data_IF_672248363121
#
_entry.id   IF_672248363121
#
_cell.length_a   1.000
_cell.length_b   1.000
_cell.length_c   1.000
_cell.angle_alpha   90.00
_cell.angle_beta   90.00
_cell.angle_gamma   90.00
#
_symmetry.space_group_name_H-M   'P 1'
#
loop_
_entity.id
_entity.type
_entity.pdbx_description
1 polymer ?
#
# COMPACT_ATOMS: atom_id res chain seq x y z
N UNK A 1 -4.30 10.06 18.86
CA UNK A 1 -3.69 8.71 18.82
C UNK A 1 -3.65 7.72 17.87
N UNK A 2 -3.37 6.88 17.43
CA UNK A 2 -2.86 5.84 16.04
C UNK A 2 -4.09 4.88 16.24
N UNK A 3 -4.64 4.27 15.28
CA UNK A 3 -5.81 3.36 15.04
C UNK A 3 -5.08 2.60 14.69
N UNK A 4 -5.44 1.02 16.06
CA UNK A 4 -4.74 -0.38 15.28
C UNK A 4 -5.94 -1.18 14.51
N UNK A 5 -5.59 -2.18 13.59
CA UNK A 5 -6.64 -3.33 13.38
C UNK A 5 -6.07 -4.10 13.34
N UNK A 6 -6.39 -5.46 13.96
CA UNK A 6 -6.02 -6.72 14.37
C UNK A 6 -6.86 -7.20 13.09
N UNK A 7 -5.78 -8.45 12.26
CA UNK A 7 -6.85 -9.71 11.43
C UNK A 7 -6.01 -10.79 11.56
N UNK A 8 -7.13 -11.62 11.09
CA UNK A 8 -6.30 -12.99 10.91
C UNK A 8 -4.74 -13.11 10.11
N UNK A 9 -3.83 -13.81 10.57
CA UNK A 9 -2.78 -13.95 9.74
C UNK A 9 -2.91 -15.20 8.89
N UNK A 10 -2.79 -14.95 7.70
CA UNK A 10 -2.98 -15.91 6.70
C UNK A 10 -1.82 -16.17 6.15
N UNK A 11 -1.89 -17.36 6.31
CA UNK A 11 0.14 -17.84 6.11
C UNK A 11 0.09 -18.23 4.26
N UNK A 12 0.71 -17.36 3.52
CA UNK A 12 0.39 -17.34 2.10
C UNK A 12 0.74 -16.24 1.47
N UNK A 13 0.41 -15.86 0.48
CA UNK A 13 0.56 -14.74 -0.54
C UNK A 13 -0.29 -14.05 -0.84
N UNK A 14 -0.61 -12.77 -1.52
CA UNK A 14 -1.65 -12.33 -2.24
C UNK A 14 -1.55 -12.51 -3.60
N UNK A 15 -2.58 -12.17 -4.10
CA UNK A 15 -2.79 -12.58 -5.50
C UNK A 15 -1.72 -12.31 -6.60
N UNK A 16 -1.68 -10.86 -6.32
CA UNK A 16 -0.58 -9.64 -7.30
C UNK A 16 0.68 -10.98 -7.17
N UNK A 17 1.51 -10.98 -6.02
CA UNK A 17 2.23 -11.95 -6.13
C UNK A 17 2.73 -13.13 -7.05
N UNK A 18 1.14 -13.79 -6.74
CA UNK A 18 0.76 -15.04 -7.69
C UNK A 18 1.33 -14.89 -8.66
N UNK A 19 0.17 -13.57 -9.60
CA UNK A 19 0.30 -13.66 -10.94
C UNK A 19 1.75 -12.79 -11.49
N UNK A 20 2.50 -11.96 -10.84
CA UNK A 20 3.71 -11.59 -11.13
C UNK A 20 4.75 -12.88 -11.18
N UNK A 21 5.39 -13.90 -10.39
CA UNK A 21 5.59 -14.76 -10.65
C UNK A 21 5.58 -15.52 -11.55
N UNK A 22 4.04 -15.78 -11.20
CA UNK A 22 3.73 -17.52 -12.41
C UNK A 22 2.98 -16.65 -13.68
N UNK A 23 2.82 -15.72 -13.65
CA UNK A 23 2.10 -14.67 -14.93
C UNK A 23 0.66 -15.66 -15.09
N UNK A 24 -0.48 -15.57 -16.62
CA UNK A 24 -1.27 -15.60 -16.29
C UNK A 24 -1.76 -16.90 -15.74
N UNK A 25 -3.20 -17.28 -15.02
CA UNK A 25 -2.96 -18.64 -14.21
C UNK A 25 -3.71 -19.32 -14.77
N UNK A 26 -3.38 -20.63 -15.08
CA UNK A 26 -4.87 -21.44 -15.44
C UNK A 26 -6.35 -21.14 -15.51
N UNK A 27 -6.53 -21.30 -16.53
CA UNK A 27 -8.26 -21.65 -16.23
C UNK A 27 -8.97 -22.01 -15.48
N UNK A 28 -8.82 -23.42 -14.97
CA UNK A 28 -9.11 -23.98 -13.63
C UNK A 28 -8.99 -23.19 -12.59
N UNK A 29 -7.95 -22.94 -12.28
CA UNK A 29 -7.14 -22.61 -11.34
C UNK A 29 -7.91 -20.82 -10.96
N UNK A 30 -7.74 -20.04 -11.87
CA UNK A 30 -8.35 -18.32 -12.04
C UNK A 30 -10.52 -19.22 -11.44
N UNK A 31 -10.98 -19.91 -12.26
CA UNK A 31 -12.31 -20.18 -12.18
C UNK A 31 -12.83 -20.66 -10.35
N UNK A 32 -11.75 -21.34 -9.93
CA UNK A 32 -11.32 -21.84 -8.22
C UNK A 32 -11.42 -20.53 -7.48
N UNK A 33 -10.41 -19.58 -7.69
CA UNK A 33 -9.73 -18.55 -7.06
C UNK A 33 -11.39 -17.43 -7.42
N UNK A 34 -11.48 -17.28 -8.27
CA UNK A 34 -12.90 -16.46 -8.59
C UNK A 34 -14.32 -17.01 -7.93
N UNK A 35 -14.38 -18.24 -7.71
CA UNK A 35 -15.33 -18.81 -7.13
C UNK A 35 -15.47 -18.71 -5.49
N UNK A 36 -14.25 -18.65 -4.89
CA UNK A 36 -14.12 -18.85 -3.56
C UNK A 36 -14.61 -16.87 -3.70
N UNK A 37 -13.46 -16.13 -3.91
CA UNK A 37 -14.17 -14.58 -3.92
C UNK A 37 -15.28 -14.48 -4.07
N UNK A 38 -15.97 -14.59 -4.96
CA UNK A 38 -17.41 -14.30 -5.52
C UNK A 38 -18.14 -14.58 -4.13
N UNK A 39 -18.04 -16.04 -3.61
CA UNK A 39 -18.92 -16.35 -2.99
C UNK A 39 -18.61 -15.47 -1.24
N UNK A 40 -17.22 -14.77 -0.92
CA UNK A 40 -17.00 -13.75 0.16
C UNK A 40 -17.89 -12.77 0.06
N UNK A 41 -17.72 -12.34 -1.59
CA UNK A 41 -18.73 -11.49 -1.52
C UNK A 41 -19.65 -11.15 -1.61
N UNK A 42 -20.25 -12.30 -2.18
CA UNK A 42 -21.90 -12.75 -1.74
C UNK A 42 -22.06 -11.86 -0.08
N UNK A 43 -21.51 -13.22 0.68
CA UNK A 43 -21.95 -13.09 1.94
C UNK A 43 -21.52 -11.66 2.39
N UNK A 44 -21.21 -10.83 2.01
CA UNK A 44 -20.82 -9.55 2.41
C UNK A 44 -21.60 -8.40 1.61
N UNK A 45 -22.17 -8.06 0.37
CA UNK A 45 -23.55 -7.83 -0.25
C UNK A 45 -24.16 -8.17 0.64
N UNK A 46 -24.94 -9.10 0.64
CA UNK A 46 -25.83 -9.92 1.56
C UNK A 46 -26.39 -9.15 2.74
N UNK A 47 -25.11 -8.69 3.48
CA UNK A 47 -25.20 -7.77 4.88
C UNK A 47 -25.01 -6.83 4.74
N UNK A 48 -25.44 -6.00 3.41
CA UNK A 48 -25.17 -4.22 3.14
C UNK A 48 -23.73 -3.99 3.09
N UNK A 49 -22.92 -4.46 2.83
CA UNK A 49 -20.95 -4.41 3.44
C UNK A 49 -21.13 -4.20 1.66
N UNK A 50 -20.32 -3.07 1.16
CA UNK A 50 -19.56 -3.28 -0.07
C UNK A 50 -17.92 -2.47 -0.01
N UNK A 51 -17.16 -3.41 -0.59
CA UNK A 51 -15.80 -3.98 -0.35
C UNK A 51 -14.67 -2.69 -1.09
N UNK A 52 -15.28 -2.37 -1.90
CA UNK A 52 -14.43 -0.77 -2.55
C UNK A 52 -13.37 -0.89 -3.56
N UNK A 53 -12.74 -1.90 -2.38
CA UNK A 53 -11.33 -2.62 -3.52
C UNK A 53 -10.80 -3.38 -3.18
N UNK A 54 -11.80 -4.13 -4.21
CA UNK A 54 -11.36 -5.40 -4.82
C UNK A 54 -10.17 -5.37 -5.91
N UNK A 55 -9.03 -5.68 -5.72
CA UNK A 55 -7.69 -6.09 -5.75
C UNK A 55 -7.05 -7.10 -5.86
N UNK A 56 -6.19 -7.77 -6.72
CA UNK A 56 -5.41 -8.87 -6.40
C UNK A 56 -4.71 -8.67 -4.95
N UNK A 57 -3.91 -7.70 -4.72
CA UNK A 57 -3.57 -7.27 -3.12
C UNK A 57 -4.26 -7.59 -2.11
N UNK A 58 -5.25 -7.49 -2.72
CA UNK A 58 -6.43 -7.70 -1.10
C UNK A 58 -7.17 -9.08 -1.10
N UNK A 59 -6.27 -10.32 -2.03
CA UNK A 59 -7.04 -11.69 -2.07
C UNK A 59 -5.54 -12.38 -1.39
N UNK A 60 -5.73 -13.19 -0.03
CA UNK A 60 -4.75 -13.53 0.20
C UNK A 60 -5.17 -15.21 -0.49
N UNK A 61 -4.08 -15.93 -0.61
CA UNK A 61 -4.24 -17.49 -1.09
C UNK A 61 -2.96 -18.29 -0.12
N UNK A 62 -3.67 -19.57 0.14
CA UNK A 62 -3.53 -19.92 1.54
C UNK A 62 -2.44 -20.90 0.88
N UNK A 63 -1.05 -22.00 1.72
CA UNK A 63 -1.20 -22.87 1.02
C UNK A 63 -1.57 -23.96 1.03
N UNK A 64 -2.90 -23.96 1.28
CA UNK A 64 -4.01 -24.99 0.98
C UNK A 64 -5.37 -24.73 -0.67
N UNK A 65 -4.34 -23.53 -1.00
CA UNK A 65 -5.22 -23.55 -2.79
C UNK A 65 -6.56 -22.49 -2.01
N UNK A 66 -6.72 -22.50 -1.05
CA UNK A 66 -8.00 -21.30 -0.57
C UNK A 66 -7.54 -19.63 -0.81
N UNK A 67 -8.47 -19.17 -1.06
CA UNK A 67 -8.31 -17.50 -1.59
C UNK A 67 -9.68 -16.48 -0.38
N UNK A 68 -8.75 -16.26 0.21
CA UNK A 68 -9.54 -15.13 0.99
C UNK A 68 -9.42 -13.38 1.08
N UNK A 69 -10.84 -12.86 1.42
CA UNK A 69 -10.99 -11.44 0.46
C UNK A 69 -10.37 -10.59 2.28
N UNK A 70 -9.57 -9.97 2.03
CA UNK A 70 -8.23 -8.98 3.21
C UNK A 70 -8.87 -7.50 2.99
N UNK A 71 -9.41 -6.49 3.99
CA UNK A 71 -8.99 -5.49 4.04
C UNK A 71 -10.44 -4.51 3.20
N UNK A 72 -11.48 -5.03 3.80
CA UNK A 72 -12.71 -4.14 3.42
C UNK A 72 -12.55 -2.64 3.60
N UNK A 73 -11.92 -1.86 2.15
CA UNK A 73 -12.18 -1.13 1.98
C UNK A 73 -12.06 0.57 2.91
N UNK A 74 -11.42 0.26 4.23
CA UNK A 74 -11.56 1.09 5.04
C UNK A 74 -10.86 2.65 4.68
N UNK A 75 -10.45 2.64 4.05
CA UNK A 75 -10.16 3.99 3.88
C UNK A 75 -10.43 4.98 2.27
N UNK A 76 -11.44 4.16 2.06
CA UNK A 76 -12.69 4.72 0.94
C UNK A 76 -13.81 4.83 1.74
N UNK A 77 -13.92 4.89 2.91
CA UNK A 77 -15.55 5.12 3.77
C UNK A 77 -15.27 6.49 3.85
N UNK A 78 -13.55 7.91 3.95
CA UNK A 78 -13.69 9.13 3.98
C UNK A 78 -13.98 9.70 2.81
N UNK A 79 -13.97 8.74 1.79
CA UNK A 79 -14.83 9.57 0.04
C UNK A 79 -15.96 9.25 -0.13
N UNK A 80 -17.14 9.21 0.94
CA UNK A 80 -18.29 9.14 0.65
C UNK A 80 -18.59 10.61 0.72
N UNK A 81 -18.98 11.13 -0.29
CA UNK A 81 -19.95 12.39 -0.68
C UNK A 81 -18.82 13.70 -0.96
N UNK A 82 -17.48 13.48 -1.70
CA UNK A 82 -17.16 14.43 -2.16
C UNK A 82 -16.57 13.64 -3.23
N UNK A 83 -16.44 14.31 -4.90
CA UNK A 83 -16.17 14.11 -5.85
C UNK A 83 -14.72 13.78 -5.63
N UNK A 84 -14.51 12.68 -5.90
CA UNK A 84 -12.64 12.29 -6.18
C UNK A 84 -12.57 13.22 -7.09
N UNK A 85 -11.17 14.22 -5.84
CA UNK A 85 -10.68 14.86 -6.74
C UNK A 85 -9.56 14.53 -6.99
N UNK A 86 -9.45 13.81 -8.19
CA UNK A 86 -8.33 13.33 -9.55
C UNK A 86 -7.08 14.08 -9.37
N UNK A 87 -7.20 15.61 -8.49
CA UNK A 87 -5.96 16.57 -8.07
C UNK A 87 -5.59 16.35 -6.57
N UNK A 88 -6.02 14.91 -5.92
CA UNK A 88 -5.69 15.11 -4.41
C UNK A 88 -4.04 14.23 -4.49
N UNK A 89 -2.94 14.94 -3.82
CA UNK A 89 -2.00 14.33 -3.50
C UNK A 89 -2.35 13.13 -2.96
N UNK A 90 -1.83 12.12 -3.45
CA UNK A 90 -2.34 10.05 -2.51
C UNK A 90 -2.74 8.93 -3.58
N UNK A 91 -3.20 9.28 -4.93
CA UNK A 91 -3.75 8.66 -6.06
C UNK A 91 -2.01 7.67 -6.54
N UNK A 92 -1.57 6.85 -6.44
CA UNK A 92 -0.98 6.12 -6.72
C UNK A 92 -1.27 5.35 -8.32
N UNK A 93 -0.24 5.26 -8.89
CA UNK A 93 -0.92 4.20 -10.22
C UNK A 93 -1.84 2.99 -10.00
N UNK A 94 -1.26 2.08 -8.90
CA UNK A 94 -1.48 1.08 -8.69
C UNK A 94 -3.25 0.85 -8.02
N UNK A 95 -3.85 2.44 -7.93
CA UNK A 95 -5.19 2.74 -7.05
C UNK A 95 -6.81 2.27 -8.30
N UNK A 96 -6.18 3.07 -9.31
CA UNK A 96 -7.47 3.18 -10.39
C UNK A 96 -7.21 1.88 -11.04
N UNK A 97 -6.28 0.67 -11.54
CA UNK A 97 -6.22 0.08 -12.19
C UNK A 97 -7.35 -0.79 -12.11
N UNK A 98 -8.31 -0.68 -10.92
CA UNK A 98 -9.40 -2.06 -10.56
C UNK A 98 -10.67 -1.09 -10.38
N UNK A 99 -10.65 0.65 -10.01
CA UNK A 99 -11.68 1.24 -10.22
C UNK A 99 -12.92 1.04 -10.92
N UNK A 100 -14.07 0.99 -10.29
CA UNK A 100 -15.28 1.08 -11.33
C UNK A 100 -15.63 2.57 -11.98
N UNK A 101 -16.25 3.07 -12.71
CA UNK A 101 -16.51 4.09 -13.74
C UNK A 101 -17.36 4.94 -12.52
N UNK A 102 -18.32 4.69 -11.87
CA UNK A 102 -19.01 4.98 -10.59
C UNK A 102 -17.96 5.50 -9.25
N UNK A 103 -16.79 4.61 -9.07
CA UNK A 103 -16.05 5.22 -7.89
C UNK A 103 -15.67 6.49 -8.62
N UNK A 104 -14.90 6.32 -9.94
CA UNK A 104 -13.70 7.38 -10.28
C UNK A 104 -14.69 8.78 -10.27
N UNK A 105 -16.20 8.72 -10.96
CA UNK A 105 -16.91 9.71 -11.09
C UNK A 105 -17.33 9.93 -9.45
N UNK A 106 -17.23 9.34 -8.55
CA UNK A 106 -17.78 9.84 -7.21
C UNK A 106 -19.32 9.80 -6.64
N UNK A 107 -20.22 8.61 -7.40
CA UNK A 107 -21.02 8.48 -7.48
C UNK A 107 -21.48 7.45 -6.36
N UNK A 108 -22.56 7.31 -6.11
CA UNK A 108 -23.15 5.94 -5.37
C UNK A 108 -22.84 4.85 -5.72
N UNK A 109 -22.15 4.12 -4.49
CA UNK A 109 -21.35 2.60 -4.52
C UNK A 109 -22.46 1.58 -4.15
N UNK A 110 -22.85 0.46 -4.80
CA UNK A 110 -23.22 -0.74 -4.18
C UNK A 110 -22.58 -1.74 -4.87
N UNK A 111 -23.33 -3.00 -4.58
CA UNK A 111 -22.61 -4.27 -5.03
C UNK A 111 -22.34 -4.20 -6.29
N UNK A 112 -22.83 -4.02 -7.50
CA UNK A 112 -22.22 -3.75 -8.71
C UNK A 112 -20.90 -2.58 -9.08
N UNK A 113 -20.36 -2.20 -7.77
CA UNK A 113 -18.99 -1.22 -8.02
C UNK A 113 -17.87 -2.70 -7.44
N UNK A 114 -18.10 -3.46 -6.61
CA UNK A 114 -17.13 -4.59 -6.87
C UNK A 114 -17.36 -5.50 -7.90
N UNK A 115 -18.66 -5.94 -8.27
CA UNK A 115 -18.74 -6.62 -9.20
C UNK A 115 -17.87 -6.07 -10.80
N UNK A 116 -17.70 -4.87 -10.63
CA UNK A 116 -17.09 -4.11 -12.11
C UNK A 116 -15.14 -4.58 -11.39
N UNK A 117 -14.95 -4.25 -10.11
CA UNK A 117 -13.73 -4.36 -9.77
C UNK A 117 -13.11 -5.33 -10.09
N UNK A 118 -14.32 -6.77 -9.35
CA UNK A 118 -13.87 -8.08 -9.15
C UNK A 118 -13.74 -8.68 -10.88
N UNK A 119 -14.84 -7.85 -11.93
CA UNK A 119 -14.41 -8.44 -13.11
C UNK A 119 -12.68 -8.01 -14.34
N UNK A 120 -12.74 -7.17 -13.38
CA UNK A 120 -10.69 -6.51 -13.95
C UNK A 120 -10.06 -7.07 -13.20
N UNK A 121 -10.13 -7.73 -12.04
CA UNK A 121 -9.25 -8.84 -11.42
C UNK A 121 -9.61 -9.96 -12.50
N UNK A 122 -10.60 -10.21 -12.35
CA UNK A 122 -10.89 -11.79 -13.43
C UNK A 122 -9.96 -11.76 -14.45
N UNK A 123 -10.23 -10.26 -15.01
CA UNK A 123 -9.52 -10.40 -16.51
C UNK A 123 -7.77 -10.50 -16.35
N UNK A 124 -7.39 -9.65 -15.54
CA UNK A 124 -6.07 -9.44 -14.84
C UNK A 124 -5.18 -11.06 -14.52
N UNK A 125 -6.04 -11.61 -14.17
CA UNK A 125 -5.48 -13.09 -13.95
C UNK A 125 -5.66 -13.60 -14.59
N UNK A 126 -6.42 -13.91 -15.98
CA UNK A 126 -6.35 -14.41 -17.34
C UNK A 126 -5.29 -13.83 -18.14
N UNK A 127 -5.12 -12.67 -18.46
CA UNK A 127 -4.59 -12.18 -19.05
C UNK A 127 -2.92 -11.72 -18.57
N UNK A 128 -2.53 -11.64 -17.65
CA UNK A 128 -0.93 -11.39 -16.59
C UNK A 128 -1.27 -9.92 -16.82
N UNK A 129 -2.26 -9.35 -16.99
CA UNK A 129 -2.40 -7.37 -16.94
C UNK A 129 -3.08 -7.24 -16.82
N UNK A 130 -3.45 -5.82 -16.48
CA UNK A 130 -4.88 -5.20 -16.42
C UNK A 130 -5.01 -4.39 -17.91
N UNK A 131 -6.56 -4.58 -18.17
CA UNK A 131 -6.92 -4.80 -19.61
C UNK A 131 -6.89 -2.60 -19.90
N UNK A 132 -6.82 -1.91 -18.97
CA UNK A 132 -6.45 -0.53 -19.09
C UNK A 132 -4.97 -0.08 -18.15
N UNK A 133 -4.23 0.12 -19.17
CA UNK A 133 -2.92 0.88 -18.15
C UNK A 133 -2.71 2.37 -18.84
N UNK A 134 -1.83 3.21 -18.01
CA UNK A 134 -1.50 4.22 -18.45
C UNK A 134 -0.52 4.83 -17.55
N UNK A 135 0.15 5.77 -17.83
CA UNK A 135 1.34 6.68 -17.60
C UNK A 135 1.18 7.15 -16.23
N UNK A 136 -0.24 7.93 -16.28
CA UNK A 136 -0.71 8.53 -15.28
C UNK A 136 -1.68 7.74 -14.77
N UNK A 137 -2.37 8.25 -13.01
CA UNK A 137 -3.14 7.63 -12.07
C UNK A 137 -4.80 7.73 -13.10
N UNK A 138 -4.94 9.23 -13.42
CA UNK A 138 -5.83 9.73 -13.99
C UNK A 138 -5.90 9.56 -15.49
N UNK A 139 -4.97 9.29 -16.03
CA UNK A 139 -4.96 8.57 -17.35
C UNK A 139 -6.15 7.12 -17.01
N UNK A 140 -5.66 6.32 -16.52
CA UNK A 140 -6.10 4.80 -16.23
C UNK A 140 -7.44 4.97 -15.72
N UNK A 141 -7.96 5.73 -15.03
CA UNK A 141 -9.32 6.49 -14.13
C UNK A 141 -9.96 6.98 -15.52
N UNK A 142 -9.33 7.82 -16.86
CA UNK A 142 -10.24 7.98 -17.88
C UNK A 142 -10.82 6.24 -18.40
N UNK A 143 -9.63 6.00 -18.97
CA UNK A 143 -9.63 4.94 -19.27
C UNK A 143 -11.42 3.85 -18.56
N UNK A 144 -11.24 3.74 -17.62
CA UNK A 144 -12.21 2.93 -16.78
C UNK A 144 -14.10 3.37 -17.40
N UNK A 145 -13.75 4.97 -17.41
CA UNK A 145 -15.06 5.50 -18.02
C UNK A 145 -15.50 5.23 -19.59
N UNK A 146 -14.74 5.38 -20.31
CA UNK A 146 -14.38 5.54 -21.49
C UNK A 146 -14.32 4.44 -22.74
N UNK A 147 -13.17 4.01 -22.07
CA UNK A 147 -12.60 3.15 -23.17
C UNK A 147 -13.22 1.61 -23.29
N UNK A 148 -13.49 0.51 -24.58
CA UNK A 148 -13.74 -0.36 -24.34
C UNK A 148 -12.13 -1.20 -24.15
N UNK A 149 -12.52 -2.54 -22.88
CA UNK A 149 -11.57 -3.03 -22.69
C UNK A 149 -10.92 -3.93 -24.36
N UNK A 150 -9.50 -4.35 -24.91
CA UNK A 150 -9.05 -4.80 -25.59
C UNK A 150 -10.02 -6.85 -25.81
N UNK A 151 -10.27 -6.83 -26.62
CA UNK A 151 -11.10 -8.66 -26.46
C UNK A 151 -9.46 -9.27 -25.44
N UNK A 152 -10.52 -9.93 -25.00
CA UNK A 152 -9.30 -11.35 -23.63
C UNK A 152 -8.96 -12.30 -24.67
N UNK A 153 -9.40 -12.49 -26.06
CA UNK A 153 -8.97 -13.73 -26.49
C UNK A 153 -7.52 -12.87 -27.58
N UNK A 154 -7.14 -11.79 -27.28
CA UNK A 154 -6.22 -11.31 -27.92
C UNK A 154 -4.93 -11.86 -27.08
N UNK A 155 -5.02 -11.70 -25.76
CA UNK A 155 -4.17 -12.25 -24.84
C UNK A 155 -4.32 -13.65 -24.65
N UNK A 156 -5.35 -14.26 -24.35
CA UNK A 156 -5.72 -15.75 -24.04
C UNK A 156 -6.76 -16.38 -25.42
N UNK A 157 -5.94 -17.48 -26.04
CA UNK A 157 -6.90 -18.10 -26.87
C UNK A 157 -7.95 -19.50 -26.48
N UNK A 158 -7.39 -20.17 -25.18
CA UNK A 158 -8.24 -21.03 -24.64
C UNK A 158 -8.88 -20.46 -23.77
N UNK A 159 -9.46 -19.46 -24.05
CA UNK A 159 -10.64 -19.41 -22.41
C UNK A 159 -11.96 -19.62 -23.25
N UNK A 160 -12.66 -20.54 -22.03
CA UNK A 160 -14.14 -20.66 -22.92
C UNK A 160 -15.31 -18.89 -22.85
N UNK A 161 -15.43 -19.31 -24.44
CA UNK A 161 -16.71 -17.98 -24.35
C UNK A 161 -17.41 -17.88 -23.29
N UNK A 162 -18.03 -18.74 -22.71
CA UNK A 162 -18.82 -18.66 -21.03
C UNK A 162 -17.87 -17.86 -20.04
N UNK A 163 -16.96 -18.15 -19.84
CA UNK A 163 -16.12 -17.29 -18.97
C UNK A 163 -15.64 -15.81 -19.31
N UNK A 164 -15.47 -15.50 -20.98
CA UNK A 164 -15.42 -14.58 -21.76
C UNK A 164 -16.31 -13.88 -21.19
N UNK A 165 -17.79 -14.34 -21.57
CA UNK A 165 -18.65 -13.16 -21.76
C UNK A 165 -19.15 -12.75 -20.42
N UNK A 166 -19.32 -13.53 -19.24
CA UNK A 166 -19.41 -13.21 -17.75
C UNK A 166 -18.43 -12.15 -17.38
N UNK A 167 -16.99 -12.55 -17.58
CA UNK A 167 -16.01 -11.22 -17.81
C UNK A 167 -16.59 -9.98 -18.16
N UNK A 168 -16.55 -9.50 -19.53
CA UNK A 168 -17.10 -8.97 -20.38
C UNK A 168 -18.39 -8.09 -19.34
N UNK A 169 -19.56 -8.69 -18.89
CA UNK A 169 -20.54 -8.31 -18.61
C UNK A 169 -20.35 -7.41 -17.27
N UNK A 170 -19.53 -8.15 -16.41
CA UNK A 170 -18.79 -7.69 -15.10
C UNK A 170 -18.43 -6.46 -15.51
N UNK A 171 -17.53 -5.98 -16.57
CA UNK A 171 -17.15 -5.01 -16.83
C UNK A 171 -17.43 -3.88 -17.41
N UNK A 172 -18.80 -3.93 -17.78
CA UNK A 172 -19.88 -3.01 -18.38
C UNK A 172 -19.77 -1.94 -17.97
N UNK A 173 -19.65 -0.68 -18.63
CA UNK A 173 -19.77 0.49 -18.08
C UNK A 173 -20.67 0.83 -17.09
N UNK A 174 -22.05 0.83 -17.88
CA UNK A 174 -23.50 1.10 -17.54
C UNK A 174 -23.69 -0.56 -15.71
N UNK A 175 -24.12 0.21 -14.90
CA UNK A 175 -24.42 -0.51 -13.55
C UNK A 175 -25.51 -1.92 -14.01
N UNK A 176 -26.58 -1.35 -14.84
CA UNK A 176 -27.33 -2.33 -15.38
C UNK A 176 -26.94 -3.19 -16.02
N UNK A 177 -26.19 -3.45 -16.80
CA UNK A 177 -25.62 -4.40 -17.85
C UNK A 177 -24.79 -5.37 -17.11
N UNK A 178 -24.41 -5.04 -16.15
CA UNK A 178 -23.65 -6.07 -15.27
C UNK A 178 -24.82 -7.02 -14.40
N UNK A 179 -23.96 -8.26 -13.76
CA UNK A 179 -24.70 -9.11 -12.78
C UNK A 179 -25.78 -8.13 -11.87
N UNK A 180 -26.79 -8.49 -11.60
CA UNK A 180 -27.14 -8.02 -10.74
C UNK A 180 -26.84 -7.97 -9.06
N UNK A 181 -25.85 -9.44 -9.12
CA UNK A 181 -25.54 -9.22 -7.45
C UNK A 181 -24.68 -10.33 -7.88
N UNK A 182 -23.84 -10.76 -6.65
CA UNK A 182 -22.55 -11.91 -6.83
C UNK A 182 -23.46 -13.28 -6.71
N UNK A 183 -24.52 -13.38 -6.44
CA UNK A 183 -25.58 -14.89 -6.34
C UNK A 183 -25.20 -15.39 -7.91
N UNK A 184 -25.41 -14.58 -8.69
CA UNK A 184 -25.64 -14.85 -9.93
C UNK A 184 -24.30 -15.35 -10.62
N UNK A 185 -23.20 -14.70 -10.51
CA UNK A 185 -21.94 -14.76 -10.89
C UNK A 185 -21.61 -15.91 -10.24
N UNK A 186 -22.05 -16.74 -8.68
CA UNK A 186 -21.09 -17.87 -8.10
C UNK A 186 -21.76 -18.78 -8.44
N UNK A 187 -23.15 -18.57 -9.48
CA UNK A 187 -24.32 -19.55 -9.57
C UNK A 187 -22.90 -20.18 -11.53
N UNK A 188 -23.07 -19.08 -11.72
CA UNK A 188 -22.22 -18.83 -13.24
C UNK A 188 -21.10 -19.85 -13.43
N UNK A 189 -19.97 -19.10 -12.29
CA UNK A 189 -18.88 -19.66 -12.05
C UNK A 189 -19.14 -20.78 -11.79
N UNK A 190 -19.55 -21.56 -10.94
CA UNK A 190 -20.05 -23.22 -10.52
C UNK A 190 -20.23 -24.00 -11.68
N UNK A 191 -21.22 -23.72 -12.63
CA UNK A 191 -21.27 -24.16 -13.63
C UNK A 191 -20.36 -24.39 -14.72
N UNK A 192 -19.58 -23.09 -14.88
CA UNK A 192 -18.27 -23.49 -15.49
C UNK A 192 -16.89 -24.61 -15.21
N UNK A 193 -16.92 -23.99 -13.59
CA UNK A 193 -16.14 -25.19 -12.95
C UNK A 193 -16.71 -26.74 -13.78
N UNK A 194 -17.90 -26.89 -13.40
CA UNK A 194 -18.34 -27.90 -13.65
C UNK A 194 -17.96 -28.86 -15.26
N UNK A 195 -17.97 -27.49 -16.38
CA UNK A 195 -17.92 -27.76 -17.85
C UNK A 195 -16.26 -27.73 -17.89
N UNK A 196 -15.43 -27.26 -17.09
CA UNK A 196 -13.95 -27.37 -17.16
C UNK A 196 -13.86 -28.45 -16.86
N UNK A 197 -13.72 -29.13 -15.43
CA UNK A 197 -13.89 -30.10 -14.56
C UNK A 197 -14.63 -31.64 -15.34
N UNK A 198 -15.39 -31.37 -15.76
CA UNK A 198 -16.39 -32.64 -16.96
C UNK A 198 -15.90 -33.27 -18.28
N UNK A 199 -15.17 -32.11 -18.99
CA UNK A 199 -13.67 -32.05 -20.08
C UNK A 199 -12.58 -33.09 -19.71
N UNK A 200 -12.44 -33.31 -18.03
CA UNK A 200 -11.24 -33.94 -18.04
C UNK A 200 -11.56 -34.95 -17.14
N UNK A 201 -12.45 -35.83 -17.47
CA UNK A 201 -12.76 -36.92 -15.82
C UNK A 201 -11.26 -37.94 -16.04
N UNK A 202 -10.30 -37.05 -15.66
CA UNK A 202 -9.42 -37.49 -15.38
C UNK A 202 -9.14 -36.83 -13.67
N UNK A 203 -9.38 -37.88 -12.38
CA UNK A 203 -9.30 -37.77 -11.58
C UNK A 203 -7.69 -37.04 -11.02
N UNK A 204 -6.98 -35.84 -11.54
CA UNK A 204 -5.58 -35.89 -11.05
C UNK A 204 -5.78 -35.18 -9.68
N UNK A 205 -5.78 -36.34 -8.63
CA UNK A 205 -5.49 -35.82 -7.17
C UNK A 205 -4.29 -34.78 -7.41
N UNK A 206 -4.48 -33.52 -6.46
CA UNK A 206 -3.64 -32.59 -6.84
C UNK A 206 -1.88 -32.81 -5.79
N UNK A 207 -1.83 -34.31 -5.61
CA UNK A 207 -1.09 -34.64 -5.45
C UNK A 207 -0.20 -35.21 -6.54
N UNK A 208 -0.44 -34.94 -7.29
CA UNK A 208 0.60 -35.48 -8.41
C UNK A 208 1.35 -34.52 -9.49
N UNK A 209 1.42 -33.23 -8.97
CA UNK A 209 2.67 -32.07 -8.85
C UNK A 209 3.80 -32.21 -8.39
N UNK A 210 4.11 -33.34 -7.09
CA UNK A 210 5.38 -33.26 -6.60
C UNK A 210 5.59 -35.32 -6.73
N UNK A 211 6.23 -35.46 -8.19
CA UNK A 211 6.22 -36.98 -8.21
C UNK A 211 7.86 -37.13 -7.87
N UNK A 212 8.33 -36.79 -6.61
CA UNK A 212 9.66 -37.47 -6.03
C UNK A 212 9.66 -38.65 -5.92
N UNK A 213 10.10 -39.08 -6.87
CA UNK A 213 10.69 -40.87 -7.43
C UNK A 213 11.51 -40.89 -6.13
N UNK A 214 10.58 -41.62 -4.79
CA UNK A 214 11.90 -42.38 -3.93
C UNK A 214 12.63 -43.35 -3.98
N UNK A 215 14.02 -42.86 -4.33
CA UNK A 215 14.94 -44.58 -4.06
C UNK A 215 15.09 -44.33 -2.53
N UNK A 216 14.53 -45.90 -2.05
CA UNK A 216 15.45 -46.37 -0.88
C UNK A 216 14.16 -47.10 -0.28
N UNK A 217 14.02 -48.40 -0.94
CA UNK A 217 13.87 -49.43 -0.44
C UNK A 217 14.87 -50.48 0.19
N UNK A 218 15.61 -50.26 0.91
CA UNK A 218 16.45 -51.27 1.74
C UNK A 218 16.61 -51.08 3.35
N UNK A 219 16.72 -52.18 4.04
CA UNK A 219 15.83 -52.00 5.71
C UNK A 219 16.83 -51.31 6.81
N UNK A 220 16.07 -51.04 7.66
CA UNK A 220 15.92 -49.53 8.33
C UNK A 220 17.16 -49.80 9.36
N UNK A 221 17.87 -50.94 9.88
CA UNK A 221 18.72 -51.43 11.18
C UNK A 221 20.11 -50.34 11.13
N UNK A 222 20.63 -50.33 10.23
CA UNK A 222 21.87 -49.96 10.19
C UNK A 222 21.88 -48.03 10.36
N UNK A 223 21.42 -47.30 9.91
CA UNK A 223 21.12 -45.89 9.16
C UNK A 223 20.66 -45.00 10.39
N UNK A 224 19.88 -45.39 11.40
CA UNK A 224 19.01 -44.40 12.40
C UNK A 224 20.23 -43.78 13.03
N UNK A 225 21.67 -44.47 12.91
CA UNK A 225 22.54 -43.64 14.02
C UNK A 225 23.22 -42.24 13.05
N UNK A 226 23.55 -42.69 11.70
CA UNK A 226 23.91 -41.90 10.97
C UNK A 226 23.30 -40.49 10.69
N UNK A 227 21.66 -40.97 10.35
CA UNK A 227 20.39 -39.90 9.92
C UNK A 227 20.49 -38.99 11.70
N UNK A 228 20.57 -39.47 12.55
CA UNK A 228 20.48 -38.50 14.08
C UNK A 228 21.94 -37.64 13.87
N UNK A 229 22.95 -38.45 13.85
CA UNK A 229 24.06 -37.32 13.54
C UNK A 229 23.85 -36.25 12.88
N UNK A 230 23.31 -36.58 11.40
CA UNK A 230 23.12 -35.72 10.20
C UNK A 230 21.73 -34.93 10.86
N UNK A 231 21.17 -35.47 11.47
CA UNK A 231 20.05 -34.32 12.01
C UNK A 231 20.42 -33.37 12.83
N UNK A 232 21.36 -33.41 13.73
CA UNK A 232 21.97 -32.37 15.24
C UNK A 232 22.73 -31.58 14.21
N UNK A 233 23.54 -32.21 13.01
CA UNK A 233 24.31 -31.00 12.64
C UNK A 233 23.28 -30.42 11.75
N UNK A 234 22.41 -30.56 10.93
CA UNK A 234 21.44 -29.83 10.30
C UNK A 234 21.07 -28.43 11.22
N UNK A 235 20.51 -29.24 12.48
CA UNK A 235 19.88 -28.30 13.37
C UNK A 235 20.91 -27.42 13.97
N UNK A 236 22.23 -27.69 14.02
CA UNK A 236 22.93 -26.75 14.81
C UNK A 236 23.84 -26.06 13.73
N UNK A 237 23.70 -26.18 12.46
CA UNK A 237 23.44 -25.03 11.31
C UNK A 237 23.09 -24.32 11.26
N UNK A 238 21.78 -24.69 11.24
CA UNK A 238 19.93 -24.27 10.93
C UNK A 238 19.91 -23.46 12.04
N UNK A 239 20.60 -23.62 13.27
CA UNK A 239 20.34 -22.58 14.18
C UNK A 239 21.69 -21.33 13.96
N UNK A 240 22.67 -21.47 13.50
CA UNK A 240 23.67 -20.87 13.54
C UNK A 240 23.60 -20.16 12.02
N UNK A 241 23.45 -20.79 11.32
CA UNK A 241 22.64 -19.99 10.24
C UNK A 241 21.61 -19.02 10.61
N UNK A 242 20.39 -19.58 11.00
CA UNK A 242 19.55 -18.66 11.66
C UNK A 242 19.85 -17.03 12.82
N UNK A 243 20.42 -17.89 13.32
CA UNK A 243 21.34 -16.69 14.24
C UNK A 243 22.26 -15.39 13.37
N UNK A 244 22.69 -16.20 12.42
CA UNK A 244 24.09 -15.55 11.76
C UNK A 244 22.62 -14.71 10.07
N UNK A 245 21.91 -15.32 10.31
CA UNK A 245 20.74 -14.62 9.36
C UNK A 245 19.37 -13.99 9.79
N UNK A 246 19.80 -13.85 11.26
CA UNK A 246 18.96 -13.29 12.32
C UNK A 246 18.61 -11.73 11.57
N UNK A 247 17.45 -11.21 11.19
CA UNK A 247 17.73 -9.57 10.97
C UNK A 247 17.53 -9.30 12.68
N UNK A 248 18.05 -8.07 12.91
CA UNK A 248 18.28 -7.77 13.79
C UNK A 248 16.95 -7.35 14.32
N UNK A 249 16.85 -6.76 16.04
CA UNK A 249 15.67 -6.53 16.30
C UNK A 249 14.33 -5.11 15.49
N UNK A 250 13.63 -5.93 15.04
CA UNK A 250 12.88 -4.73 13.83
C UNK A 250 12.32 -3.54 14.86
N UNK A 251 12.43 -3.55 16.18
CA UNK A 251 12.26 -2.08 17.08
C UNK A 251 14.10 -1.78 16.78
N UNK A 252 15.04 -2.19 16.36
CA UNK A 252 16.10 -1.48 16.27
C UNK A 252 16.25 -1.49 15.04
N UNK A 253 15.41 -1.28 13.54
CA UNK A 253 15.61 -0.80 12.61
C UNK A 253 15.78 0.81 12.38
N UNK A 254 16.76 0.77 12.68
CA UNK A 254 17.29 2.46 12.39
C UNK A 254 17.02 2.32 10.52
N UNK A 255 16.38 3.39 10.25
CA UNK A 255 15.73 3.63 9.04
C UNK A 255 16.66 3.89 7.80
N UNK A 256 17.93 3.74 8.54
CA UNK A 256 19.12 4.47 7.51
C UNK A 256 19.62 3.06 6.32
N UNK A 257 18.53 2.86 5.32
CA UNK A 257 19.10 3.07 4.00
C UNK A 257 19.38 4.04 3.94
N UNK A 258 20.77 4.43 3.04
CA UNK A 258 21.21 5.67 2.49
C UNK A 258 19.93 6.68 2.10
N UNK A 259 19.90 7.21 2.46
CA UNK A 259 18.91 8.15 1.37
C UNK A 259 19.26 8.30 -0.01
N UNK A 260 18.11 8.44 -0.80
CA UNK A 260 18.96 8.28 -2.33
C UNK A 260 18.88 9.85 -2.26
N UNK A 261 20.28 10.61 -2.27
CA UNK A 261 19.96 12.19 -2.46
C UNK A 261 21.19 12.29 -3.59
N UNK A 262 19.84 13.69 -3.96
CA UNK A 262 20.32 14.16 -5.25
C UNK A 262 20.79 15.38 -4.75
N UNK A 263 22.40 15.41 -4.92
CA UNK A 263 23.03 16.57 -4.65
C UNK A 263 23.15 17.39 -5.81
N UNK A 264 22.80 18.63 -5.79
CA UNK A 264 23.12 19.88 -6.54
C UNK A 264 24.31 20.34 -6.76
N UNK A 265 24.78 21.24 -7.96
CA UNK A 265 26.48 22.12 -7.92
C UNK A 265 26.58 22.77 -6.85
N UNK A 266 25.46 23.31 -6.52
CA UNK A 266 25.77 24.41 -5.42
C UNK A 266 25.15 23.96 -3.83
N UNK A 267 25.61 24.87 -3.41
CA UNK A 267 25.09 25.09 -2.02
C UNK A 267 23.40 25.79 -2.12
N UNK A 268 23.73 26.84 -2.92
CA UNK A 268 22.40 27.89 -3.27
C UNK A 268 21.41 26.93 -4.15
N UNK A 269 21.94 26.00 -4.85
CA UNK A 269 20.84 25.39 -5.95
C UNK A 269 21.03 24.00 -4.73
N UNK A 270 21.10 23.49 -4.02
CA UNK A 270 20.77 22.61 -2.81
C UNK A 270 19.29 23.07 -2.43
N UNK A 271 19.69 24.28 -1.68
CA UNK A 271 18.60 24.74 -0.52
C UNK A 271 17.48 25.46 -1.93
N UNK A 272 17.67 25.75 -3.25
CA UNK A 272 16.53 25.71 -3.88
C UNK A 272 15.63 24.90 -4.20
N UNK A 273 16.25 23.69 -4.34
CA UNK A 273 15.75 22.09 -5.11
C UNK A 273 14.93 21.87 -3.35
N UNK A 274 15.67 21.79 -2.02
CA UNK A 274 14.94 21.69 -0.91
C UNK A 274 13.34 22.21 -1.18
N UNK A 275 13.72 23.51 -0.87
CA UNK A 275 12.36 24.58 -1.13
C UNK A 275 10.94 23.99 -2.00
N UNK A 276 12.09 23.80 -3.42
CA UNK A 276 10.79 22.83 -4.16
C UNK A 276 10.26 21.78 -4.17
N UNK A 277 11.04 20.78 -3.00
CA UNK A 277 10.82 19.29 -2.31
C UNK A 277 10.48 19.54 -1.36
N UNK A 278 9.34 20.33 -0.77
CA UNK A 278 9.31 20.60 0.83
C UNK A 278 8.89 19.44 1.84
N UNK A 279 8.86 18.25 1.45
CA UNK A 279 8.20 16.91 2.10
C UNK A 279 9.43 16.07 1.77
N UNK A 280 10.51 16.17 1.04
CA UNK A 280 11.70 15.60 0.61
C UNK A 280 12.40 15.64 1.83
N UNK A 281 12.78 14.84 2.76
CA UNK A 281 13.62 14.98 3.95
C UNK A 281 15.25 14.32 3.40
N UNK A 282 15.38 13.69 2.40
CA UNK A 282 16.45 13.32 1.58
C UNK A 282 17.01 14.77 1.10
N UNK A 283 16.04 15.51 0.55
CA UNK A 283 16.73 17.06 0.21
C UNK A 283 16.80 17.88 1.02
N UNK A 284 16.35 18.27 2.14
CA UNK A 284 16.71 18.96 3.29
C UNK A 284 18.44 18.47 4.22
N UNK A 285 17.88 16.98 4.28
CA UNK A 285 19.31 16.25 4.60
C UNK A 285 20.35 17.01 3.91
N UNK A 286 20.77 16.74 2.65
CA UNK A 286 21.43 17.22 1.67
C UNK A 286 22.07 18.61 1.47
N UNK A 287 21.28 19.49 2.20
CA UNK A 287 21.78 21.01 2.59
C UNK A 287 22.95 20.90 3.46
N UNK A 288 22.07 20.27 4.57
CA UNK A 288 23.05 20.23 5.88
C UNK A 288 24.43 19.13 5.63
N UNK A 289 24.54 18.29 4.49
CA UNK A 289 25.44 17.05 4.75
C UNK A 289 26.08 16.77 3.46
N UNK A 290 25.53 17.36 2.37
CA UNK A 290 26.37 17.30 1.00
C UNK A 290 26.44 18.71 0.09
N UNK A 291 26.26 19.67 0.82
CA UNK A 291 26.30 20.92 0.29
C UNK A 291 27.77 21.68 0.67
N UNK A 292 28.65 21.62 -0.52
CA UNK A 292 30.06 21.95 0.16
C UNK A 292 30.09 23.53 -0.54
N UNK A 293 29.72 24.60 1.08
CA UNK A 293 29.65 26.33 0.51
C UNK A 293 28.69 26.47 1.73
N UNK A 294 27.70 25.94 2.09
CA UNK A 294 26.62 25.80 2.91
C UNK A 294 26.54 26.80 3.88
N UNK A 295 26.06 27.97 4.23
CA UNK A 295 25.94 28.73 5.25
C UNK A 295 25.27 28.12 6.48
N UNK A 296 25.51 28.71 7.54
CA UNK A 296 24.67 28.28 8.90
C UNK A 296 23.71 28.81 8.67
N UNK A 297 23.09 29.68 8.08
CA UNK A 297 21.87 30.32 7.79
C UNK A 297 20.85 29.15 7.00
N UNK A 298 21.49 28.49 5.99
CA UNK A 298 21.37 27.43 5.56
C UNK A 298 21.14 25.96 5.83
N UNK A 299 21.35 26.13 6.34
CA UNK A 299 22.00 24.86 7.83
C UNK A 299 20.61 24.78 8.84
N UNK A 300 20.58 26.30 9.10
CA UNK A 300 19.93 26.32 10.31
C UNK A 300 18.64 26.17 9.59
N UNK A 301 17.87 26.89 8.40
CA UNK A 301 16.50 26.71 7.79
C UNK A 301 16.50 25.40 7.52
N UNK A 302 17.52 24.96 6.87
CA UNK A 302 17.13 22.87 6.69
C UNK A 302 16.77 22.36 7.81
N UNK A 303 17.43 22.45 9.23
CA UNK A 303 17.00 22.02 10.85
C UNK A 303 15.45 22.37 10.61
N UNK A 304 15.18 23.91 10.45
CA UNK A 304 14.00 23.80 11.00
C UNK A 304 12.84 23.20 9.87
N UNK A 305 13.06 23.16 8.91
CA UNK A 305 12.28 22.17 7.80
C UNK A 305 12.19 20.74 7.75
N UNK A 306 13.11 20.34 8.51
CA UNK A 306 13.70 18.75 8.87
C UNK A 306 12.35 18.63 9.93
N UNK A 307 12.92 20.00 11.58
CA UNK A 307 12.15 19.69 12.19
C UNK A 307 10.37 19.65 11.71
N UNK A 308 10.19 20.40 11.19
CA UNK A 308 8.70 20.46 10.62
C UNK A 308 8.16 19.12 9.91
N UNK A 309 9.35 18.58 9.38
CA UNK A 309 8.47 17.40 8.62
C UNK A 309 9.14 15.90 9.74
N UNK A 310 9.97 16.19 10.91
CA UNK A 310 9.49 15.00 11.60
C UNK A 310 8.51 15.28 12.68
N UNK A 311 8.02 16.79 12.93
CA UNK A 311 6.35 17.03 13.22
C UNK A 311 5.37 16.21 12.65
N UNK A 312 5.50 16.57 11.06
CA UNK A 312 4.16 15.60 10.37
C UNK A 312 4.37 14.26 10.41
N UNK A 313 5.64 13.95 10.20
CA UNK A 313 5.57 12.37 10.67
C UNK A 313 5.69 11.84 12.10
N UNK A 314 5.19 12.60 12.47
CA UNK A 314 5.10 12.05 14.32
C UNK A 314 6.53 11.54 14.84
N UNK A 315 7.40 12.00 14.28
CA UNK A 315 8.88 11.71 15.02
C UNK A 315 9.68 12.48 15.68
N UNK A 316 8.98 12.83 17.04
CA UNK A 316 8.97 13.89 18.08
C UNK A 316 10.25 14.22 18.83
N UNK A 317 11.25 13.28 18.93
CA UNK A 317 12.25 12.80 19.59
C UNK A 317 13.21 13.77 18.51
N UNK A 318 12.87 13.19 17.12
CA UNK A 318 14.17 13.68 16.24
C UNK A 318 13.82 15.55 15.97
N UNK A 319 12.12 15.93 15.55
CA UNK A 319 12.19 17.01 16.00
C UNK A 319 12.51 18.17 17.39
N UNK A 320 12.51 17.39 18.50
CA UNK A 320 12.60 18.03 18.97
C UNK A 320 14.48 18.47 19.48
N UNK A 321 15.08 17.15 18.93
CA UNK A 321 16.56 17.63 18.82
C UNK A 321 16.52 18.67 17.57
N UNK A 322 16.33 18.72 16.34
CA UNK A 322 16.34 19.62 15.59
C UNK A 322 16.05 21.18 15.53
N UNK A 323 14.83 21.25 16.76
CA UNK A 323 14.37 22.49 17.16
C UNK A 323 14.78 23.12 18.44
N UNK A 324 15.67 21.61 19.45
CA UNK A 324 17.22 22.82 20.38
C UNK A 324 17.98 23.21 19.75
N UNK A 325 18.75 21.75 18.53
CA UNK A 325 19.49 22.58 17.94
C UNK A 325 19.06 24.36 17.47
N UNK A 326 18.38 24.48 17.30
CA UNK A 326 18.17 25.79 16.98
C UNK A 326 17.76 26.87 17.71
N UNK A 327 17.58 26.56 19.12
CA UNK A 327 17.36 27.15 20.40
C UNK A 327 18.08 27.34 20.89
N UNK A 328 19.71 26.77 20.56
CA UNK A 328 20.89 27.06 21.42
C UNK A 328 21.55 27.60 20.81
N UNK A 329 21.39 28.12 19.68
CA UNK A 329 21.75 28.96 18.54
C UNK A 329 21.12 30.28 18.66
N UNK A 330 21.88 31.49 19.20
CA UNK A 330 21.22 33.09 19.52
C UNK A 330 20.76 33.12 18.70
N UNK A 331 21.25 33.54 17.56
CA UNK A 331 20.84 34.14 16.03
C UNK A 331 19.02 33.05 15.67
N UNK A 332 18.87 31.94 15.93
CA UNK A 332 18.29 31.01 15.61
C UNK A 332 16.94 30.53 16.95
N UNK A 333 17.58 31.00 17.89
CA UNK A 333 16.51 31.09 19.16
C UNK A 333 15.12 30.71 18.98
N UNK A 334 14.68 31.86 18.42
CA UNK A 334 13.13 31.92 17.91
C UNK A 334 12.22 31.02 17.55
N UNK A 335 13.53 30.24 16.27
CA UNK A 335 12.71 29.48 15.18
C UNK A 335 12.50 28.34 15.97
N UNK A 336 13.86 27.93 17.46
CA UNK A 336 13.73 26.73 18.46
C UNK A 336 12.47 26.83 19.00
N UNK A 337 12.24 28.39 19.73
CA UNK A 337 10.94 28.24 20.62
C UNK A 337 9.72 27.98 20.12
N UNK A 338 9.58 28.14 18.74
CA UNK A 338 8.33 28.09 18.14
C UNK A 338 8.57 26.48 17.62
N UNK A 339 9.43 26.28 17.30
CA UNK A 339 9.59 24.21 17.24
C UNK A 339 8.77 23.80 18.38
N UNK A 340 9.18 23.95 19.41
CA UNK A 340 8.89 23.79 20.81
C UNK A 340 7.93 23.87 21.46
N UNK A 341 6.73 25.08 20.99
CA UNK A 341 5.71 25.59 20.95
C UNK A 341 4.96 24.55 20.03
N UNK A 342 4.84 24.40 19.02
CA UNK A 342 4.50 22.88 18.00
C UNK A 342 4.79 21.37 18.79
N UNK A 343 5.65 21.58 19.15
CA UNK A 343 6.01 20.18 19.93
C UNK A 343 4.96 19.89 21.15
N UNK A 344 4.91 20.97 22.08
CA UNK A 344 3.81 21.23 23.38
C UNK A 344 2.23 20.75 23.00
N UNK A 345 2.12 21.58 21.59
CA UNK A 345 0.70 21.20 21.26
C UNK A 345 0.81 19.92 20.94
N UNK A 346 1.41 19.43 19.81
CA UNK A 346 1.14 17.67 19.94
C UNK A 346 0.97 17.05 20.30
N UNK A 347 2.00 17.39 21.79
CA UNK A 347 2.02 16.60 23.59
C UNK A 347 0.35 16.87 24.07
N UNK A 348 -0.04 17.66 23.09
CA UNK A 348 -1.20 17.95 24.52
C UNK A 348 -1.35 18.84 25.43
N UNK A 349 -0.07 19.14 25.50
CA UNK A 349 0.38 20.49 26.35
C UNK A 349 -0.04 22.06 26.00
N UNK A 350 -1.52 22.03 25.99
CA UNK A 350 -1.75 23.40 25.40
C UNK A 350 -1.30 24.95 26.19
N UNK A 351 -1.08 24.71 27.17
CA UNK A 351 -0.57 25.84 28.07
C UNK A 351 1.05 25.95 27.59
N UNK A 352 1.95 24.95 27.70
CA UNK A 352 2.77 25.12 27.69
C UNK A 352 3.33 25.75 25.98
N UNK A 353 2.50 25.56 25.31
CA UNK A 353 2.40 25.83 24.19
C UNK A 353 1.97 27.36 23.47
N UNK A 354 1.17 27.59 24.23
CA UNK A 354 0.33 29.21 24.71
C UNK A 354 1.69 30.06 25.12
N UNK A 355 2.69 29.64 25.92
CA UNK A 355 3.50 30.53 26.80
C UNK A 355 4.76 30.44 25.77
N UNK A 356 5.05 29.89 25.25
CA UNK A 356 5.77 29.69 24.51
C UNK A 356 5.53 30.70 23.30
N UNK A 357 4.63 30.21 22.75
CA UNK A 357 3.99 31.42 21.27
C UNK A 357 3.96 32.63 21.91
N UNK A 358 3.73 33.07 23.31
CA UNK A 358 3.98 34.38 23.56
C UNK A 358 5.27 35.39 23.49
N UNK A 359 6.31 34.20 23.47
CA UNK A 359 7.87 34.61 23.25
C UNK A 359 8.36 34.85 21.64
N UNK A 360 7.38 34.51 20.93
CA UNK A 360 7.60 34.00 19.39
C UNK A 360 6.68 35.28 19.10
N UNK A 361 5.56 36.14 19.47
CA UNK A 361 4.92 37.05 19.18
C UNK A 361 5.94 38.48 19.00
N UNK A 362 4.88 39.04 17.84
CA UNK A 362 6.01 40.59 17.38
C UNK A 362 7.46 39.93 17.00
N UNK A 363 7.79 38.78 16.28
CA UNK A 363 8.95 38.03 16.00
C UNK A 363 8.91 37.75 14.66
N UNK A 364 7.56 37.76 13.65
CA UNK A 364 7.83 36.95 12.48
C UNK A 364 8.66 37.05 11.70
N UNK A 365 9.21 38.30 11.28
CA UNK A 365 10.20 38.73 10.29
C UNK A 365 11.96 37.66 10.59
N UNK A 366 11.67 37.22 12.04
CA UNK A 366 12.95 36.28 12.72
C UNK A 366 12.89 34.89 12.54
N UNK A 367 11.38 34.67 11.66
CA UNK A 367 11.00 33.40 11.65
C UNK A 367 11.37 32.68 10.22
N UNK A 368 11.96 31.58 9.67
CA UNK A 368 12.02 31.26 8.25
C UNK A 368 10.59 30.65 8.53
N UNK A 369 10.54 31.09 6.83
CA UNK A 369 9.23 31.22 5.96
C UNK A 369 8.29 30.07 6.29
N UNK A 370 8.82 29.00 5.89
CA UNK A 370 8.63 27.46 6.98
C UNK A 370 7.69 27.52 8.10
N UNK A 371 8.88 28.34 9.44
CA UNK A 371 8.23 28.35 10.53
C UNK A 371 7.02 29.22 10.70
N UNK A 372 6.98 30.56 9.92
CA UNK A 372 5.93 31.74 10.41
C UNK A 372 4.31 30.79 9.79
N UNK A 373 4.52 29.71 8.56
CA UNK A 373 3.14 29.18 8.38
C UNK A 373 2.78 28.27 9.07
N UNK A 374 3.80 27.62 9.57
CA UNK A 374 3.49 26.68 11.05
C UNK A 374 2.93 27.55 11.99
N UNK A 375 3.87 28.62 12.71
CA UNK A 375 3.07 29.35 13.56
C UNK A 375 1.68 29.93 13.79
N UNK A 376 1.84 30.60 12.61
CA UNK A 376 0.08 31.60 11.64
C UNK A 376 -0.84 30.36 12.29
N UNK A 377 -0.75 28.99 11.76
CA UNK A 377 -1.97 27.82 11.78
C UNK A 377 -1.78 27.57 13.47
N UNK A 378 -1.08 27.46 14.22
CA UNK A 378 -0.83 27.31 15.68
C UNK A 378 -1.59 28.28 16.33
N UNK A 379 -1.53 29.31 16.41
CA UNK A 379 -2.22 30.44 16.92
C UNK A 379 -3.63 30.34 16.49
N UNK A 380 -3.97 30.32 15.08
CA UNK A 380 -5.46 30.13 15.26
C UNK A 380 -6.05 28.71 16.08
N UNK A 381 -5.28 27.53 16.20
CA UNK A 381 -5.63 26.53 17.01
C UNK A 381 -5.35 26.62 18.69
N UNK A 382 -5.19 27.90 19.04
CA UNK A 382 -4.59 28.29 20.58
C UNK A 382 -5.57 29.20 20.50
N UNK A 383 -6.42 29.66 20.08
CA UNK A 383 -7.75 30.78 20.45
C UNK A 383 -8.77 30.44 20.99
N UNK A 384 -9.11 30.46 22.05
CA UNK A 384 -10.19 29.84 22.73
C UNK A 384 -11.36 30.00 21.43
N UNK A 385 -12.61 28.98 21.51
CA UNK A 385 -13.19 29.27 21.17
C UNK A 385 -14.11 29.98 21.36
N UNK A 386 -14.59 30.95 20.66
CA UNK A 386 -15.53 32.34 20.76
C UNK A 386 -16.59 31.60 20.40
#
# INVERSE_FOLDING_TARGET
>A
GTNYIAQEYVQGRNLKDYITRKGPLEVKIALRILRQVASALQVASENGIVHRDIKPENILLTNKAEAKVADFGLAQLTFQGERVSLTQTGLTLGTPLYMSPEQVNGLPLDSRSDIYSFGIMAWHMLAGRPPFVGETAIAVAVKHLNDKPPALTEFRQDIPPSLRDLIMRMISKKKEDRPGDFSQIVAELKQLLRQVSGKDSVTVPLAVLTKKRWIFDRPLRGQIGWLTGACVFVLASSAGIGWAMRTPNPLLIDSRGPLKVQVMPTAEAQLYWAMTNPHDEAAWVAVKTHSRGATNEMKARATAALGLIYLKTKRLSFAQTAFHDLEIEAKYKINGLAGQALIAKLSGDADAARKLMVQVEGMEGKLFPEMEVACKDLRKRLEPAN
#
